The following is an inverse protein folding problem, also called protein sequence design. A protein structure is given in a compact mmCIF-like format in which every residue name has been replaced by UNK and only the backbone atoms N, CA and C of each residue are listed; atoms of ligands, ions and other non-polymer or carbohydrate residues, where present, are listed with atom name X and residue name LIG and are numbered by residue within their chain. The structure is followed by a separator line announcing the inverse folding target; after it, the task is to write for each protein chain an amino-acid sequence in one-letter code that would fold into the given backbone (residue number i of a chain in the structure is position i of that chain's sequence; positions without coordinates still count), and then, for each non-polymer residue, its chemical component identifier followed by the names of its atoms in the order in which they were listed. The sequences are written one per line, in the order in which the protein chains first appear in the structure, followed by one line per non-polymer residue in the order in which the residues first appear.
data_IF_047751742567
#
_entry.id   IF_047751742567
#
_cell.length_a   1.000
_cell.length_b   1.000
_cell.length_c   1.000
_cell.angle_alpha   90.00
_cell.angle_beta   90.00
_cell.angle_gamma   90.00
#
_symmetry.space_group_name_H-M   'P 1'
#
loop_
_entity.id
_entity.type
_entity.pdbx_description
1 polymer ?
#
# COMPACT_ATOMS: atom_id res chain seq x y z
N UNK A 1 -3.86 7.50 -28.74
CA UNK A 1 -2.58 7.14 -29.27
C UNK A 1 -2.83 6.76 -30.81
N UNK A 2 -1.52 7.44 -31.84
CA UNK A 2 -1.61 7.03 -33.06
C UNK A 2 -1.62 5.56 -33.41
N UNK A 3 -2.33 5.09 -34.44
CA UNK A 3 -2.29 3.83 -34.96
C UNK A 3 -0.88 3.31 -35.41
N UNK A 4 -0.03 4.57 -36.02
CA UNK A 4 1.23 3.96 -36.13
C UNK A 4 2.55 5.17 -35.64
N UNK A 5 3.69 4.06 -35.54
CA UNK A 5 5.01 5.34 -34.92
C UNK A 5 5.45 5.23 -35.59
N UNK A 6 6.67 6.08 -36.00
CA UNK A 6 7.44 6.04 -36.77
C UNK A 6 8.96 5.64 -35.94
N UNK A 7 9.94 5.51 -36.60
CA UNK A 7 11.43 5.49 -36.14
C UNK A 7 11.95 6.48 -35.63
N UNK A 8 12.13 6.33 -34.02
CA UNK A 8 12.06 7.81 -33.07
C UNK A 8 11.14 8.12 -32.57
N UNK A 9 10.03 8.16 -32.78
CA UNK A 9 8.85 8.99 -32.48
C UNK A 9 8.46 8.39 -30.90
N UNK A 10 7.79 9.42 -30.33
CA UNK A 10 7.10 8.97 -29.27
C UNK A 10 6.05 9.29 -29.10
N UNK A 11 4.62 8.49 -28.05
CA UNK A 11 3.35 9.03 -28.21
C UNK A 11 3.02 8.69 -26.83
N UNK A 12 2.40 9.80 -25.86
CA UNK A 12 1.93 9.25 -24.66
C UNK A 12 0.56 8.89 -24.31
N UNK A 13 -0.18 8.27 -23.61
CA UNK A 13 -1.17 7.75 -23.07
C UNK A 13 -1.47 8.47 -21.77
N UNK A 14 -2.51 9.11 -21.64
CA UNK A 14 -2.84 9.51 -20.54
C UNK A 14 -3.84 8.25 -19.86
N UNK A 15 -3.34 7.59 -18.63
CA UNK A 15 -4.78 6.67 -17.93
C UNK A 15 -5.06 7.21 -16.95
N UNK A 16 -6.33 7.13 -16.61
CA UNK A 16 -7.12 7.33 -15.82
C UNK A 16 -7.43 5.87 -14.82
N UNK A 17 -7.21 5.81 -13.31
CA UNK A 17 -7.40 4.49 -12.72
C UNK A 17 -8.44 5.36 -11.68
N UNK A 18 -9.47 4.22 -11.46
CA UNK A 18 -10.48 4.50 -10.15
C UNK A 18 -10.89 3.00 -9.68
N UNK A 19 -10.04 2.91 -7.96
CA UNK A 19 -9.94 2.00 -7.46
C UNK A 19 -11.73 1.65 -7.30
N UNK A 20 -12.14 0.52 -8.12
CA UNK A 20 -13.72 0.25 -7.45
C UNK A 20 -13.79 -0.48 -6.59
N UNK A 21 -12.38 -1.51 -6.31
CA UNK A 21 -12.73 -2.08 -4.78
C UNK A 21 -10.83 -2.62 -4.72
N UNK A 22 -11.05 -2.94 -3.17
CA UNK A 22 -9.55 -3.56 -2.95
C UNK A 22 -9.03 -4.33 -4.13
N UNK A 23 -7.76 -4.57 -3.88
CA UNK A 23 -6.70 -5.12 -5.00
C UNK A 23 -5.36 -5.57 -3.96
N UNK A 24 -5.23 -6.79 -4.14
CA UNK A 24 -3.33 -7.40 -3.56
C UNK A 24 -2.59 -6.55 -4.44
N UNK A 25 -2.92 -7.27 -6.07
CA UNK A 25 -1.58 -6.78 -6.63
C UNK A 25 -1.76 -5.68 -8.05
N UNK A 26 -1.02 -5.15 -8.46
CA UNK A 26 -1.13 -4.06 -9.02
C UNK A 26 -1.36 -4.18 -10.43
N UNK A 27 -2.62 -3.73 -11.24
CA UNK A 27 -3.07 -4.12 -12.16
C UNK A 27 -2.26 -4.11 -13.16
N UNK A 28 -2.31 -4.65 -14.36
CA UNK A 28 -1.13 -4.50 -15.49
C UNK A 28 -1.85 -3.99 -17.06
N UNK A 29 -1.23 -3.90 -17.81
CA UNK A 29 -1.34 -3.74 -19.20
C UNK A 29 -0.57 -4.59 -20.17
N UNK A 30 -1.38 -4.97 -21.00
CA UNK A 30 -0.49 -5.47 -22.51
C UNK A 30 -0.50 -4.16 -23.62
N UNK A 31 0.96 -4.19 -23.88
CA UNK A 31 1.29 -3.23 -24.91
C UNK A 31 1.33 -3.78 -26.39
N UNK A 32 0.25 -3.71 -27.32
CA UNK A 32 0.46 -5.02 -28.52
C UNK A 32 1.05 -3.76 -29.59
N UNK A 33 1.57 -4.12 -30.82
CA UNK A 33 2.10 -3.91 -31.68
C UNK A 33 2.49 -5.00 -32.80
N UNK A 34 2.35 -3.92 -33.98
CA UNK A 34 2.98 -5.10 -35.42
C UNK A 34 4.34 -4.20 -35.68
N UNK A 35 5.46 -4.93 -36.18
CA UNK A 35 6.60 -4.48 -36.65
C UNK A 35 7.10 -5.11 -37.36
N UNK A 36 7.44 -4.80 -39.57
CA UNK A 36 7.82 -5.53 -39.89
C UNK A 36 6.35 -7.05 -40.50
N UNK A 37 5.52 -6.87 -39.98
CA UNK A 37 4.61 -8.62 -39.97
C UNK A 37 4.30 -9.04 -39.34
N UNK A 38 5.30 -8.77 -38.13
CA UNK A 38 5.53 -9.80 -37.08
C UNK A 38 4.79 -9.35 -35.64
N UNK A 39 4.32 -9.19 -35.09
CA UNK A 39 3.55 -8.87 -33.88
C UNK A 39 4.43 -9.57 -32.44
N UNK A 40 4.42 -8.20 -32.00
CA UNK A 40 4.78 -8.45 -30.57
C UNK A 40 3.55 -7.86 -29.38
N UNK A 41 4.13 -8.57 -28.21
CA UNK A 41 2.77 -8.11 -26.92
C UNK A 41 3.41 -8.15 -26.01
N UNK A 42 3.81 -7.20 -25.17
CA UNK A 42 4.16 -6.83 -23.28
C UNK A 42 3.46 -6.96 -22.79
N UNK A 43 3.45 -7.57 -21.06
CA UNK A 43 2.59 -7.44 -20.08
C UNK A 43 3.98 -6.41 -19.41
N UNK A 44 3.01 -5.11 -19.14
CA UNK A 44 3.54 -4.46 -18.24
C UNK A 44 2.59 -4.00 -17.37
N UNK A 45 3.40 -4.14 -15.45
CA UNK A 45 2.73 -3.65 -14.32
C UNK A 45 2.36 -2.43 -14.54
N UNK A 46 0.96 -1.74 -14.27
CA UNK A 46 1.24 -0.28 -14.19
C UNK A 46 1.74 -0.12 -12.75
N UNK A 47 2.46 1.39 -12.30
CA UNK A 47 3.00 1.72 -11.05
C UNK A 47 1.76 2.13 -10.41
N UNK A 48 0.73 1.34 -9.84
CA UNK A 48 -0.58 1.65 -9.23
C UNK A 48 -0.52 -0.09 -7.62
N UNK A 49 -0.37 0.73 -7.21
CA UNK A 49 -0.39 -0.16 -6.12
C UNK A 49 -1.59 0.30 -5.29
N UNK A 50 -2.06 -0.43 -4.18
CA UNK A 50 -2.86 0.05 -3.56
C UNK A 50 -3.12 1.15 -2.39
N UNK A 51 -1.52 1.00 -2.10
CA UNK A 51 -1.03 2.36 -1.61
C UNK A 51 -1.31 3.66 -1.89
N UNK A 52 -1.08 3.85 -3.69
CA UNK A 52 -1.76 5.06 -4.30
C UNK A 52 -3.53 5.46 -4.29
N UNK A 53 -4.10 4.99 -3.46
CA UNK A 53 -5.39 4.78 -3.44
C UNK A 53 -5.87 5.00 -1.46
N UNK A 54 -4.41 5.06 -1.25
CA UNK A 54 -4.85 5.59 0.59
C UNK A 54 -4.98 6.70 0.77
N UNK A 55 -5.20 7.19 1.76
CA UNK A 55 -5.53 8.50 2.90
C UNK A 55 -5.17 8.53 4.32
N UNK A 56 -4.20 9.32 4.84
CA UNK A 56 -4.24 9.22 5.95
C UNK A 56 -5.24 9.42 6.83
N UNK A 57 -5.20 8.72 8.11
CA UNK A 57 -6.65 9.06 9.05
C UNK A 57 -5.77 9.28 10.46
N UNK A 58 -5.99 10.77 11.01
CA UNK A 58 -5.41 10.67 11.97
C UNK A 58 -6.47 10.07 13.34
N UNK A 59 -5.85 9.41 14.25
CA UNK A 59 -6.67 8.90 15.14
C UNK A 59 -6.01 8.94 16.70
N UNK A 60 -6.56 8.85 17.66
CA UNK A 60 -5.64 9.15 19.24
C UNK A 60 -5.20 7.94 19.32
N UNK A 61 -4.84 7.27 20.37
CA UNK A 61 -4.46 6.56 20.96
C UNK A 61 -5.55 4.71 21.45
N UNK A 62 -6.26 6.33 22.16
CA UNK A 62 -7.69 4.88 22.80
C UNK A 62 -8.26 4.50 21.44
N UNK A 63 -8.26 5.30 20.24
CA UNK A 63 -9.29 4.62 18.93
C UNK A 63 -8.39 3.83 18.12
N UNK A 64 -7.09 4.26 17.90
CA UNK A 64 -6.46 3.40 17.40
C UNK A 64 -5.81 2.02 18.32
N UNK A 65 -6.19 2.04 19.43
CA UNK A 65 -6.19 0.66 20.08
C UNK A 65 -7.01 -0.39 20.21
N UNK A 66 -8.62 0.70 20.55
CA UNK A 66 -9.45 -0.43 20.46
C UNK A 66 -10.30 -1.09 18.64
N UNK A 67 -9.99 0.05 17.58
CA UNK A 67 -9.98 -0.73 16.01
C UNK A 67 -8.82 -1.87 15.93
N UNK A 68 -8.04 -1.86 16.54
CA UNK A 68 -7.00 -2.80 16.26
C UNK A 68 -7.25 -4.03 17.04
N UNK A 69 -7.67 -3.68 18.35
CA UNK A 69 -7.90 -4.77 19.06
C UNK A 69 -9.89 -5.77 18.36
N UNK A 70 -9.71 -5.11 17.82
CA UNK A 70 -11.83 -5.36 17.10
C UNK A 70 -11.14 -6.34 15.82
N UNK A 71 -9.89 -5.85 15.13
CA UNK A 71 -9.26 -6.58 14.21
C UNK A 71 -8.40 -7.98 14.61
N UNK A 72 -8.11 -8.21 15.71
CA UNK A 72 -7.29 -9.35 16.11
C UNK A 72 -7.76 -10.56 15.58
N UNK A 73 -7.06 -11.65 14.98
CA UNK A 73 -6.78 -12.74 14.72
C UNK A 73 -8.53 -13.50 13.60
N UNK A 74 -8.54 -12.00 12.38
CA UNK A 74 -9.20 -12.32 11.32
C UNK A 74 -8.38 -13.09 10.49
N UNK A 75 -8.70 -13.52 9.52
CA UNK A 75 -8.22 -13.27 8.13
C UNK A 75 -7.68 -11.77 7.54
N UNK A 76 -7.69 -10.87 7.75
CA UNK A 76 -7.88 -9.66 7.81
C UNK A 76 -6.87 -8.84 9.02
N UNK A 77 -5.63 -9.57 9.42
CA UNK A 77 -4.61 -9.46 10.28
C UNK A 77 -3.68 -10.07 9.13
N UNK A 78 -2.29 -9.12 8.73
CA UNK A 78 -1.37 -9.52 8.03
C UNK A 78 -0.23 -9.50 8.64
N UNK A 79 0.75 -10.49 8.80
CA UNK A 79 1.81 -10.56 9.76
C UNK A 79 3.07 -10.90 8.83
N UNK A 80 4.27 -10.37 8.85
CA UNK A 80 5.47 -10.40 8.33
C UNK A 80 7.20 -10.22 9.13
N UNK A 81 7.61 -11.12 9.47
CA UNK A 81 8.84 -10.51 10.11
C UNK A 81 9.82 -10.61 8.86
N UNK A 82 10.56 -9.23 8.44
CA UNK A 82 11.29 -9.03 7.45
C UNK A 82 12.96 -8.40 7.46
N UNK A 83 14.13 -9.09 7.48
CA UNK A 83 15.06 -8.33 7.85
C UNK A 83 15.43 -7.38 6.71
N UNK A 84 15.88 -6.38 7.38
CA UNK A 84 16.45 -5.25 7.69
C UNK A 84 17.81 -5.50 6.63
N UNK A 85 17.77 -4.70 5.41
CA UNK A 85 18.88 -4.31 4.55
C UNK A 85 19.73 -3.89 4.91
N UNK A 86 19.95 -3.15 6.60
CA UNK A 86 20.89 -2.13 7.10
C UNK A 86 20.18 -2.49 8.93
N UNK A 87 21.08 -1.53 9.29
CA UNK A 87 21.08 -1.39 10.60
C UNK A 87 18.80 -0.38 10.75
N UNK A 88 18.60 -1.39 11.62
CA UNK A 88 17.30 -0.33 12.16
C UNK A 88 17.03 0.57 12.16
N UNK A 89 17.00 1.72 11.07
CA UNK A 89 16.28 3.40 11.66
C UNK A 89 14.74 4.05 11.18
N UNK A 90 14.41 4.00 13.05
CA UNK A 90 12.53 4.33 13.00
C UNK A 90 12.10 5.61 12.43
N UNK A 91 13.14 6.45 11.80
CA UNK A 91 13.02 7.65 11.42
C UNK A 91 12.48 7.21 9.68
N UNK A 92 13.52 6.64 9.24
CA UNK A 92 12.94 6.46 7.84
C UNK A 92 11.91 5.75 7.90
N UNK A 93 11.69 4.52 8.46
CA UNK A 93 10.64 3.83 8.75
C UNK A 93 9.73 4.21 8.71
N UNK A 94 9.30 5.73 9.68
CA UNK A 94 8.45 6.75 9.93
C UNK A 94 8.03 7.23 8.19
N UNK A 95 9.02 7.94 7.59
CA UNK A 95 9.12 8.85 6.29
C UNK A 95 8.66 7.41 5.26
N UNK A 96 8.48 6.09 5.28
CA UNK A 96 7.88 5.71 4.36
C UNK A 96 6.71 5.55 4.77
N UNK A 97 6.17 5.07 5.73
CA UNK A 97 4.87 4.46 6.72
C UNK A 97 3.85 6.01 6.02
N UNK A 98 4.91 7.24 6.76
CA UNK A 98 3.79 8.71 6.41
C UNK A 98 3.77 9.32 4.83
N UNK A 99 5.17 9.04 3.98
CA UNK A 99 4.97 9.64 2.66
C UNK A 99 5.14 8.44 1.50
N UNK A 100 5.45 7.14 1.93
CA UNK A 100 5.55 6.44 0.64
C UNK A 100 3.83 5.74 0.78
N UNK A 101 3.25 5.38 2.20
CA UNK A 101 2.53 4.51 2.17
C UNK A 101 0.76 5.56 2.59
N UNK A 102 1.29 6.24 2.85
CA UNK A 102 0.27 7.73 3.36
C UNK A 102 -0.92 7.50 4.59
N UNK A 103 0.20 7.21 5.72
CA UNK A 103 -0.49 6.73 7.18
C UNK A 103 -0.02 8.06 7.83
N UNK A 104 -1.18 8.40 8.88
CA UNK A 104 -1.48 9.42 9.49
C UNK A 104 -0.26 8.21 10.83
N UNK A 105 0.29 8.92 11.21
CA UNK A 105 1.23 8.04 12.38
C UNK A 105 0.42 8.32 13.63
N UNK A 106 0.22 7.26 15.01
CA UNK A 106 -0.50 7.94 16.07
C UNK A 106 -0.03 8.58 16.76
N UNK A 107 0.33 9.91 17.40
CA UNK A 107 1.24 9.95 18.21
C UNK A 107 0.51 9.94 19.49
N UNK A 108 1.57 10.03 20.86
CA UNK A 108 1.99 9.60 21.93
C UNK A 108 1.92 7.97 22.29
N UNK A 109 1.57 7.06 20.78
CA UNK A 109 1.52 6.03 21.51
C UNK A 109 3.04 4.88 21.18
N UNK A 110 3.54 5.67 20.55
CA UNK A 110 4.85 4.55 20.33
C UNK A 110 5.93 6.17 20.25
N UNK A 111 7.23 5.41 21.04
CA UNK A 111 8.19 6.07 21.39
C UNK A 111 9.78 5.75 20.92
N UNK A 112 10.41 6.07 20.73
CA UNK A 112 12.80 5.60 20.14
C UNK A 112 12.23 4.56 20.89
N UNK A 113 12.09 4.77 22.28
CA UNK A 113 12.56 3.22 22.84
C UNK A 113 11.77 2.17 23.02
N UNK A 114 10.38 2.34 22.01
CA UNK A 114 9.64 0.82 22.19
C UNK A 114 10.06 -0.01 20.95
N UNK A 115 11.25 1.13 20.26
CA UNK A 115 11.11 0.12 18.68
C UNK A 115 9.98 -0.19 17.66
N UNK A 116 9.00 0.73 18.50
CA UNK A 116 7.61 0.61 17.47
C UNK A 116 7.02 1.83 16.36
N UNK A 117 6.19 1.55 15.61
CA UNK A 117 5.47 2.61 14.85
C UNK A 117 4.35 2.38 14.20
N UNK A 118 3.46 3.06 14.94
CA UNK A 118 1.97 2.76 14.77
C UNK A 118 1.21 3.80 13.03
N UNK A 119 0.02 3.27 13.01
CA UNK A 119 -0.59 4.56 12.01
C UNK A 119 -1.73 4.25 11.41
N UNK A 120 -2.52 4.57 11.00
CA UNK A 120 -3.83 4.70 10.00
C UNK A 120 -4.26 5.30 9.21
N UNK A 121 -4.54 4.63 8.07
CA UNK A 121 -5.11 5.23 6.80
C UNK A 121 -6.37 4.35 6.42
N UNK A 122 -6.72 5.01 5.31
CA UNK A 122 -8.17 4.22 4.69
C UNK A 122 -8.33 4.34 3.74
N UNK A 123 -8.35 3.21 2.78
CA UNK A 123 -8.11 2.89 1.59
C UNK A 123 -9.77 3.14 0.78
N UNK A 124 -9.57 4.57 -0.12
CA UNK A 124 -11.16 4.99 -0.83
C UNK A 124 -11.14 4.16 -2.32
N UNK A 125 -12.27 3.70 -2.26
CA UNK A 125 -12.30 3.08 -3.55
C UNK A 125 -13.86 4.32 -4.27
N UNK A 126 -14.14 3.72 -5.57
CA UNK A 126 -14.74 4.64 -6.54
C UNK A 126 -16.22 3.73 -6.34
N UNK A 127 -16.86 3.16 -5.43
CA UNK A 127 -17.81 2.28 -5.35
C UNK A 127 -18.79 3.15 -4.26
N UNK A 128 -20.13 3.07 -4.29
CA UNK A 128 -20.86 4.02 -3.54
C UNK A 128 -21.58 3.07 -3.10
N UNK A 129 -21.76 3.47 -1.39
CA UNK A 129 -22.64 2.26 -0.57
C UNK A 129 -23.84 2.15 -0.68
N UNK A 130 -24.45 1.60 -0.23
CA UNK A 130 -26.49 1.56 -0.02
C UNK A 130 -26.99 3.32 0.26
N UNK A 131 -26.43 3.92 1.08
CA UNK A 131 -26.37 5.30 1.47
C UNK A 131 -26.29 6.61 0.57
N UNK A 132 -25.58 6.29 -0.61
CA UNK A 132 -24.94 7.18 -1.26
C UNK A 132 -23.46 7.49 -1.12
N UNK A 133 -23.07 7.02 0.15
CA UNK A 133 -21.41 7.55 0.61
C UNK A 133 -20.59 6.23 -0.27
N UNK A 134 -19.58 7.08 -0.53
CA UNK A 134 -18.44 6.40 -1.38
C UNK A 134 -17.71 5.38 0.01
N UNK A 135 -17.53 4.24 -0.66
CA UNK A 135 -17.21 3.17 0.07
C UNK A 135 -15.43 3.24 0.62
N UNK A 136 -14.90 3.04 1.90
CA UNK A 136 -13.49 3.37 2.23
C UNK A 136 -13.19 1.98 3.19
N UNK A 137 -12.13 1.69 3.20
CA UNK A 137 -11.39 0.43 3.74
C UNK A 137 -10.23 1.04 5.11
N UNK A 138 -10.95 0.85 6.54
CA UNK A 138 -10.13 1.03 7.61
C UNK A 138 -8.75 0.35 7.25
N UNK A 139 -7.74 0.95 7.36
CA UNK A 139 -6.43 -0.27 7.26
C UNK A 139 -5.74 0.60 8.66
N UNK A 140 -4.99 -0.28 9.46
CA UNK A 140 -4.03 -0.15 10.50
C UNK A 140 -2.72 -0.53 10.42
N UNK A 141 -1.12 0.02 10.42
CA UNK A 141 -0.36 -0.70 10.46
C UNK A 141 0.44 -0.56 11.97
N UNK A 142 0.94 -1.43 12.00
CA UNK A 142 2.13 -1.37 13.28
C UNK A 142 3.63 -2.03 12.67
N UNK A 143 4.19 -0.93 12.90
CA UNK A 143 6.22 -1.99 12.58
C UNK A 143 6.93 -1.38 13.77
N UNK A 144 7.43 -2.82 14.00
CA UNK A 144 8.28 -2.91 15.00
C UNK A 144 9.99 -3.77 14.99
N UNK A 145 10.61 -3.10 15.93
CA UNK A 145 11.64 -3.18 15.82
C UNK A 145 11.52 -5.11 16.06
N UNK A 146 12.33 -5.95 15.86
CA UNK A 146 12.16 -7.17 16.01
C UNK A 146 13.97 -7.73 15.78
N UNK A 147 14.25 -8.58 17.25
CA UNK A 147 16.05 -9.07 17.40
C UNK A 147 16.49 -9.69 16.22
N UNK A 148 17.61 -9.44 16.12
CA UNK A 148 17.99 -10.03 15.20
C UNK A 148 18.33 -8.39 13.88
N UNK A 149 18.25 -7.61 13.91
CA UNK A 149 18.04 -6.67 12.83
C UNK A 149 17.21 -7.01 11.54
N UNK A 150 15.82 -6.66 12.14
CA UNK A 150 14.79 -7.45 11.28
C UNK A 150 13.44 -6.15 12.18
N UNK A 151 12.39 -6.06 11.24
CA UNK A 151 11.48 -5.58 11.54
C UNK A 151 9.85 -6.58 11.42
N UNK A 152 8.98 -6.35 12.02
CA UNK A 152 7.91 -7.14 12.53
C UNK A 152 6.99 -5.83 11.93
N UNK A 153 6.18 -6.29 10.68
CA UNK A 153 5.41 -5.60 10.26
C UNK A 153 3.62 -6.31 10.50
N UNK A 154 2.94 -5.99 10.70
CA UNK A 154 1.04 -5.96 11.35
C UNK A 154 0.58 -4.84 10.15
N UNK A 155 -0.10 -5.29 9.97
CA UNK A 155 -1.46 -4.61 9.38
C UNK A 155 -2.88 -5.28 9.33
N UNK A 156 -3.80 -4.63 10.25
CA UNK A 156 -5.27 -4.91 10.67
C UNK A 156 -5.80 -4.17 9.03
N UNK A 157 -6.40 -4.66 8.67
CA UNK A 157 -7.71 -3.93 7.31
C UNK A 157 -8.82 -4.65 7.69
N UNK A 158 -10.55 -3.89 7.64
CA UNK A 158 -11.56 -4.40 7.28
C UNK A 158 -11.99 -4.90 6.25
N UNK A 159 -10.82 -4.59 5.46
CA UNK A 159 -11.12 -6.69 4.26
C UNK A 159 -9.19 -6.42 3.77
N UNK A 160 -9.40 -8.03 3.61
CA UNK A 160 -7.96 -8.64 3.77
C UNK A 160 -7.02 -8.39 2.51
N UNK A 161 -7.67 -8.15 1.29
CA UNK A 161 -6.68 -7.64 0.05
C UNK A 161 -5.87 -6.20 0.24
N UNK A 162 -6.39 -5.21 1.45
CA UNK A 162 -6.00 -3.93 1.28
C UNK A 162 -5.01 -4.44 2.65
N UNK A 163 -4.76 -5.20 3.75
CA UNK A 163 -3.56 -5.62 4.93
C UNK A 163 -3.08 -6.28 3.90
N UNK A 164 -3.25 -7.15 2.72
CA UNK A 164 -1.78 -7.97 2.12
C UNK A 164 -1.38 -6.72 1.21
N UNK A 165 -1.93 -5.85 0.60
CA UNK A 165 -1.39 -5.24 -0.29
C UNK A 165 -0.23 -4.35 0.33
N UNK A 166 -1.06 -3.98 1.88
CA UNK A 166 -0.03 -3.03 2.55
C UNK A 166 1.13 -3.39 2.64
N UNK A 167 1.07 -4.61 3.45
CA UNK A 167 2.61 -5.58 4.13
C UNK A 167 3.15 -5.71 2.97
N UNK A 168 2.74 -6.29 2.11
CA UNK A 168 3.84 -6.48 0.84
C UNK A 168 4.65 -4.77 0.41
N UNK A 169 3.71 -3.65 0.41
CA UNK A 169 4.57 -2.17 -0.44
C UNK A 169 5.54 -2.25 1.04
N UNK A 170 5.04 -2.36 2.58
CA UNK A 170 5.92 -1.92 3.16
C UNK A 170 7.47 -3.08 3.39
N UNK A 171 7.02 -4.40 2.65
CA UNK A 171 8.12 -4.78 2.90
C UNK A 171 9.09 -4.95 1.33
N UNK A 172 8.06 -4.29 0.46
CA UNK A 172 9.32 -3.84 -0.41
C UNK A 172 10.15 -2.50 0.07
N UNK A 173 9.46 -1.86 0.54
CA UNK A 173 10.10 -0.27 1.01
C UNK A 173 11.28 -0.79 2.45
N UNK A 174 11.58 -2.46 2.97
CA UNK A 174 12.31 -2.34 3.73
C UNK A 174 13.22 -3.06 3.56
N UNK A 175 12.97 -4.21 2.24
CA UNK A 175 13.88 -4.68 1.52
C UNK A 175 14.87 -4.04 0.15
N UNK A 176 14.15 -2.85 -0.54
CA UNK A 176 14.93 -2.00 -1.50
C UNK A 176 16.02 -1.24 -0.97
#
# INVERSE_FOLDING_TARGET
MPPQLAGKQQAKQQIMIEAMAPFSEPPTMTVSFSRNGTNYAYRVALPCQATSFMDPVAVNEEAFLQRWNALEGQDREQQEVVPAASKLDLAQAREWLSTNLKFAMVDGLDSQASGSLSGAATYRTGAVGPNGDKLSVGCLVRLEASDGNAYRIRVRAVHRDVSVATKNCLKMLLQG
#
